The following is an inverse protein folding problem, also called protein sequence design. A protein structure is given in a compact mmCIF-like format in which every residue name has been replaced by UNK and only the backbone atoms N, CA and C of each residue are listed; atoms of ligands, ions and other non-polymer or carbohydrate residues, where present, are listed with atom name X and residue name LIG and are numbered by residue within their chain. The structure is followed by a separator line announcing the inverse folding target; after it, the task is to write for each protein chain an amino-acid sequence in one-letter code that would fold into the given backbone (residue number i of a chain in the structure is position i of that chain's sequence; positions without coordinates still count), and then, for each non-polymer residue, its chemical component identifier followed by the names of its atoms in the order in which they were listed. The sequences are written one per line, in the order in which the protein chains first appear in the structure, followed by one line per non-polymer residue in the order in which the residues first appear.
data_IF_153943398893
#
_entry.id   IF_153943398893
#
_cell.length_a   1.000
_cell.length_b   1.000
_cell.length_c   1.000
_cell.angle_alpha   90.00
_cell.angle_beta   90.00
_cell.angle_gamma   90.00
#
_symmetry.space_group_name_H-M   'P 1'
#
loop_
_entity.id
_entity.type
_entity.pdbx_description
1 polymer ?
#
# COMPACT_ATOMS: atom_id res chain seq x y z
N UNK A 1 -16.58 12.90 -2.85
CA UNK A 1 -16.69 11.74 -2.15
C UNK A 1 -15.51 10.95 -2.94
N UNK A 2 -14.48 10.22 -2.16
CA UNK A 2 -13.62 9.81 -2.79
C UNK A 2 -13.61 8.20 -3.39
N UNK A 3 -12.88 7.52 -4.52
CA UNK A 3 -12.77 6.77 -5.33
C UNK A 3 -11.34 6.18 -5.61
N UNK A 4 -11.23 4.59 -6.35
CA UNK A 4 -10.19 4.03 -6.75
C UNK A 4 -11.13 4.12 -7.92
N UNK A 5 -10.36 4.20 -9.01
CA UNK A 5 -10.71 4.13 -10.35
C UNK A 5 -9.68 2.94 -10.89
N UNK A 6 -10.27 1.63 -11.33
CA UNK A 6 -9.52 0.99 -12.64
C UNK A 6 -10.22 1.43 -13.89
N UNK A 7 -9.02 1.80 -15.26
CA UNK A 7 -9.70 1.90 -16.34
C UNK A 7 -8.75 1.36 -17.62
N UNK A 8 -9.08 1.47 -18.56
CA UNK A 8 -8.49 1.01 -19.93
C UNK A 8 -8.99 2.33 -20.58
N UNK A 9 -8.79 1.92 -22.16
CA UNK A 9 -8.88 3.21 -23.05
C UNK A 9 -10.84 3.02 -23.19
N UNK A 10 -11.33 1.98 -22.85
CA UNK A 10 -12.49 1.46 -23.55
C UNK A 10 -13.28 1.64 -22.19
N UNK A 11 -13.54 2.24 -21.06
CA UNK A 11 -13.97 1.21 -19.60
C UNK A 11 -13.22 1.60 -18.72
N UNK A 12 -13.99 2.64 -17.26
CA UNK A 12 -13.83 2.58 -16.38
C UNK A 12 -14.55 2.24 -15.17
N UNK A 13 -13.71 1.22 -14.01
CA UNK A 13 -14.67 0.88 -12.95
C UNK A 13 -14.20 1.33 -11.77
N UNK A 14 -15.20 2.13 -10.71
CA UNK A 14 -15.38 2.69 -10.07
C UNK A 14 -15.23 1.50 -8.50
N UNK A 15 -14.18 1.78 -7.38
CA UNK A 15 -14.40 1.42 -6.04
C UNK A 15 -14.55 2.63 -5.01
N UNK A 16 -15.61 2.23 -3.90
CA UNK A 16 -15.63 3.54 -3.34
C UNK A 16 -14.06 3.69 -2.32
N UNK A 17 -13.71 4.85 -2.46
CA UNK A 17 -12.55 4.64 -1.62
C UNK A 17 -12.10 5.04 0.11
N UNK A 18 -13.98 4.38 0.37
CA UNK A 18 -13.29 3.69 1.70
C UNK A 18 -12.71 2.20 1.91
N UNK A 19 -12.86 1.50 0.29
CA UNK A 19 -11.97 0.36 0.02
C UNK A 19 -10.35 0.59 0.76
N UNK A 20 -9.92 1.95 0.59
CA UNK A 20 -8.45 2.32 0.94
C UNK A 20 -8.47 2.34 2.79
N UNK A 21 -9.59 3.13 2.90
CA UNK A 21 -9.70 2.76 4.65
C UNK A 21 -9.83 1.34 5.18
N UNK A 22 -10.31 0.80 4.54
CA UNK A 22 -10.69 -0.40 4.78
C UNK A 22 -9.17 -1.47 5.07
N UNK A 23 -8.31 -1.55 3.62
CA UNK A 23 -7.48 -2.07 3.65
C UNK A 23 -6.12 -1.39 4.08
N UNK A 24 -6.23 -0.11 4.93
CA UNK A 24 -5.49 1.01 5.80
C UNK A 24 -5.63 -0.48 7.29
N UNK A 25 -7.07 -0.66 7.86
CA UNK A 25 -7.10 -0.81 8.51
C UNK A 25 -7.11 -2.81 8.81
N UNK A 26 -7.07 -3.43 7.89
CA UNK A 26 -6.48 -5.06 7.61
C UNK A 26 -4.96 -4.72 8.10
N UNK A 27 -4.25 -3.97 7.23
CA UNK A 27 -2.77 -4.05 7.08
C UNK A 27 -2.70 -3.28 8.67
N UNK A 28 -3.10 -2.84 9.03
CA UNK A 28 -2.71 -2.23 10.42
C UNK A 28 -3.32 -3.19 11.57
N UNK A 29 -4.15 -3.80 11.51
CA UNK A 29 -4.53 -4.89 12.62
C UNK A 29 -3.16 -6.05 12.54
N UNK A 30 -3.07 -6.25 11.69
CA UNK A 30 -2.08 -7.68 11.21
C UNK A 30 -0.73 -6.66 11.67
N UNK A 31 -0.47 -5.58 11.69
CA UNK A 31 1.25 -4.77 12.41
C UNK A 31 0.79 -4.98 13.81
N UNK A 32 -0.44 -4.76 14.43
CA UNK A 32 -0.45 -4.17 15.64
C UNK A 32 -0.38 -5.33 16.47
N UNK A 33 -1.00 -6.79 15.80
CA UNK A 33 -0.95 -8.13 16.13
C UNK A 33 0.70 -8.27 16.17
N UNK A 34 1.38 -8.44 14.88
CA UNK A 34 2.73 -8.27 14.84
C UNK A 34 3.77 -7.77 16.40
N UNK A 35 2.92 -6.43 16.30
CA UNK A 35 3.78 -5.65 17.46
C UNK A 35 3.53 -6.28 18.94
N UNK A 36 2.20 -6.24 19.33
CA UNK A 36 1.64 -6.99 20.42
C UNK A 36 2.63 -8.09 20.97
N UNK A 37 2.94 -9.42 19.90
CA UNK A 37 3.36 -10.37 20.02
C UNK A 37 5.25 -10.06 20.48
N UNK A 38 5.47 -9.24 20.04
CA UNK A 38 6.79 -8.31 19.94
C UNK A 38 7.16 -7.59 21.35
N UNK A 39 6.57 -6.74 21.76
CA UNK A 39 5.94 -5.81 22.82
C UNK A 39 5.64 -6.55 23.97
N UNK A 40 5.00 -7.74 24.54
CA UNK A 40 4.36 -8.50 25.08
C UNK A 40 6.24 -9.04 25.55
N UNK A 41 6.98 -9.16 25.03
CA UNK A 41 8.75 -9.72 25.91
C UNK A 41 9.37 -8.38 26.20
N UNK A 42 9.77 -8.47 27.38
CA UNK A 42 10.31 -7.48 27.97
C UNK A 42 11.95 -6.96 27.05
N UNK A 43 12.15 -7.57 26.40
CA UNK A 43 13.61 -8.20 25.97
C UNK A 43 13.34 -7.45 24.33
N UNK A 44 11.98 -7.93 23.86
CA UNK A 44 12.27 -7.21 22.65
C UNK A 44 11.74 -5.64 22.49
N UNK A 45 11.00 -5.02 23.47
CA UNK A 45 10.62 -4.08 24.10
C UNK A 45 11.47 -2.89 23.78
N UNK A 46 12.42 -2.98 24.87
CA UNK A 46 13.39 -2.10 25.00
C UNK A 46 14.14 -1.85 23.39
N UNK A 47 14.53 -2.91 23.28
CA UNK A 47 15.10 -2.77 21.71
C UNK A 47 14.24 -2.52 20.66
N UNK A 48 13.15 -2.97 20.42
CA UNK A 48 12.59 -2.28 19.49
C UNK A 48 12.01 -0.61 19.78
N UNK A 49 11.81 0.04 21.10
CA UNK A 49 11.89 1.14 22.03
C UNK A 49 13.61 1.39 21.45
N UNK A 50 13.86 1.08 21.41
CA UNK A 50 15.94 1.99 21.09
C UNK A 50 16.03 2.16 19.52
N UNK A 51 15.32 1.11 18.61
CA UNK A 51 15.30 1.00 17.35
C UNK A 51 14.66 1.67 16.56
N UNK A 52 13.37 2.38 17.16
CA UNK A 52 12.59 2.86 16.39
C UNK A 52 12.64 4.36 17.52
N UNK A 53 13.52 4.66 17.52
CA UNK A 53 13.92 5.99 18.65
C UNK A 53 13.20 7.02 17.40
N UNK A 54 12.11 7.66 18.24
CA UNK A 54 11.43 8.61 17.18
C UNK A 54 12.24 10.12 17.05
N UNK A 55 11.58 10.93 15.66
CA UNK A 55 11.67 12.04 15.92
C UNK A 55 11.89 12.74 17.16
N UNK A 56 12.97 13.68 17.58
CA UNK A 56 12.88 14.20 18.67
C UNK A 56 11.69 15.11 19.50
N UNK A 57 10.47 15.18 18.95
CA UNK A 57 9.13 15.63 18.99
C UNK A 57 8.22 14.44 20.19
N UNK A 58 8.42 13.32 19.77
CA UNK A 58 7.46 12.22 20.13
C UNK A 58 7.46 11.51 21.38
N UNK A 59 9.11 12.20 21.69
CA UNK A 59 9.92 11.71 23.18
C UNK A 59 9.98 12.29 24.10
N UNK A 60 9.96 13.29 23.44
CA UNK A 60 9.83 14.41 25.02
C UNK A 60 8.20 14.75 25.75
N UNK A 61 7.18 14.32 25.12
CA UNK A 61 5.84 13.74 26.25
C UNK A 61 6.57 12.16 27.09
N UNK A 62 6.52 12.54 27.97
CA UNK A 62 7.30 11.92 28.87
C UNK A 62 5.78 10.70 29.21
N UNK A 63 5.16 9.94 28.00
CA UNK A 63 4.01 9.07 27.95
C UNK A 63 4.32 7.71 28.45
N UNK A 64 3.95 7.26 29.35
CA UNK A 64 4.15 6.08 30.22
C UNK A 64 3.67 4.90 28.87
N UNK A 65 3.26 5.17 28.04
CA UNK A 65 3.20 3.51 27.16
C UNK A 65 3.46 4.26 25.65
N UNK A 66 5.10 3.47 25.27
CA UNK A 66 5.32 3.46 24.03
C UNK A 66 4.69 2.60 23.08
N UNK A 67 4.22 1.53 23.72
CA UNK A 67 3.61 0.80 22.80
C UNK A 67 2.19 1.04 22.58
N UNK A 68 1.41 1.90 23.00
CA UNK A 68 0.13 2.82 22.73
C UNK A 68 0.48 3.56 21.73
N UNK A 69 1.56 4.83 21.69
CA UNK A 69 1.93 5.45 20.78
C UNK A 69 1.99 4.57 19.59
N UNK A 70 2.98 4.17 19.28
CA UNK A 70 3.18 3.12 18.21
C UNK A 70 1.98 2.45 17.60
N UNK A 71 1.45 1.61 18.21
CA UNK A 71 -0.06 1.30 17.75
C UNK A 71 -0.80 2.50 16.84
N UNK A 72 -0.88 3.56 17.52
CA UNK A 72 -1.29 4.69 17.43
C UNK A 72 -1.07 5.31 15.83
N UNK A 73 0.51 5.16 15.56
CA UNK A 73 1.16 5.14 14.37
C UNK A 73 0.96 4.53 13.46
N UNK A 74 1.07 3.22 14.14
CA UNK A 74 0.58 2.47 12.51
C UNK A 74 -0.94 2.06 12.38
N UNK A 75 -1.65 2.58 13.06
CA UNK A 75 -3.17 3.03 12.52
C UNK A 75 -3.45 4.09 11.85
N UNK A 76 -3.00 5.38 12.52
CA UNK A 76 -3.06 6.41 11.74
C UNK A 76 -2.63 7.39 11.07
N UNK A 77 -1.50 6.99 11.24
CA UNK A 77 0.35 7.39 10.19
C UNK A 77 0.18 6.96 8.64
N UNK A 78 0.58 7.60 8.28
CA UNK A 78 0.26 7.77 6.58
C UNK A 78 1.88 8.98 6.21
N UNK A 79 1.95 9.31 6.86
CA UNK A 79 3.59 10.31 6.87
C UNK A 79 4.38 10.02 7.89
N UNK A 80 4.06 9.80 8.70
CA UNK A 80 5.33 9.07 10.04
C UNK A 80 6.47 8.72 9.34
N UNK A 81 7.50 9.47 9.96
CA UNK A 81 9.03 8.93 9.97
C UNK A 81 9.41 8.49 11.17
N UNK A 82 9.89 7.18 11.39
CA UNK A 82 10.80 6.77 12.67
C UNK A 82 12.27 7.11 12.13
N UNK A 83 13.46 6.86 12.86
CA UNK A 83 14.23 6.50 12.80
C UNK A 83 15.15 5.20 13.16
N UNK A 84 15.91 4.44 12.30
CA UNK A 84 16.16 2.89 12.35
C UNK A 84 17.81 3.24 11.70
N UNK A 85 18.83 3.08 12.77
CA UNK A 85 19.91 2.39 12.16
C UNK A 85 20.74 3.93 11.93
N UNK A 86 19.99 5.20 12.64
CA UNK A 86 20.02 7.02 12.06
C UNK A 86 19.80 6.96 10.88
N UNK A 87 19.20 6.70 10.50
CA UNK A 87 18.51 6.58 8.90
C UNK A 87 16.50 6.58 8.91
N UNK A 88 16.34 7.60 8.44
CA UNK A 88 14.59 8.11 8.64
C UNK A 88 14.02 6.65 8.23
N UNK A 89 13.36 6.42 8.49
CA UNK A 89 11.76 5.07 8.43
C UNK A 89 10.81 5.32 7.98
N UNK A 90 10.34 5.45 6.65
CA UNK A 90 9.21 5.04 6.57
C UNK A 90 8.35 4.18 6.88
N UNK A 91 7.48 4.57 8.30
CA UNK A 91 6.57 3.55 8.61
C UNK A 91 5.09 3.10 8.05
N UNK A 92 4.82 4.04 7.22
CA UNK A 92 4.01 3.28 6.16
C UNK A 92 4.57 2.43 4.89
N UNK A 93 5.55 2.32 4.29
CA UNK A 93 6.49 1.33 3.71
C UNK A 93 6.40 0.08 4.19
N UNK A 94 7.04 0.55 6.13
CA UNK A 94 7.03 -0.78 6.84
C UNK A 94 6.27 -1.36 7.09
N UNK A 95 4.86 -0.68 7.48
CA UNK A 95 3.50 -1.68 7.22
C UNK A 95 3.05 -2.24 6.69
N UNK A 96 3.36 -1.86 4.81
CA UNK A 96 2.89 -2.63 3.78
C UNK A 96 3.75 -3.62 3.78
N UNK A 97 4.98 -3.58 3.66
CA UNK A 97 6.13 -4.77 3.67
C UNK A 97 5.92 -5.41 4.36
N UNK A 98 5.53 -5.48 5.72
CA UNK A 98 5.23 -6.68 6.92
C UNK A 98 3.72 -7.06 6.42
N UNK A 99 3.03 -6.44 5.85
CA UNK A 99 1.70 -7.32 5.24
C UNK A 99 2.06 -7.67 3.90
N UNK A 100 3.23 -7.56 3.30
CA UNK A 100 3.63 -8.27 1.92
C UNK A 100 3.67 -9.68 2.84
N UNK A 101 4.70 -9.36 3.82
CA UNK A 101 5.60 -10.72 3.95
C UNK A 101 5.31 -11.76 4.80
N UNK A 102 3.85 -11.16 5.23
CA UNK A 102 3.04 -11.96 5.93
C UNK A 102 1.55 -12.70 5.55
N UNK A 103 0.90 -12.13 4.86
CA UNK A 103 -0.51 -11.94 4.19
C UNK A 103 -0.32 -12.96 2.73
N UNK A 104 -1.41 -14.02 3.10
CA UNK A 104 -1.84 -14.47 1.84
C UNK A 104 -2.16 -13.50 0.55
N UNK A 105 -2.45 -13.79 -0.46
CA UNK A 105 -2.38 -13.38 -1.87
C UNK A 105 -3.40 -12.29 -1.82
N UNK A 106 -5.08 -12.91 -1.65
CA UNK A 106 -5.58 -11.96 -0.92
C UNK A 106 -5.31 -10.59 -0.46
N UNK A 107 -4.76 -10.49 0.91
CA UNK A 107 -4.03 -9.41 1.29
C UNK A 107 -2.70 -8.71 0.39
N UNK A 108 -2.18 -9.88 -0.04
CA UNK A 108 -0.74 -9.30 -0.48
C UNK A 108 -2.01 -8.28 -1.38
N UNK A 109 -2.53 -8.79 -2.10
CA UNK A 109 -3.26 -7.51 -3.61
C UNK A 109 -3.95 -6.19 -2.75
N UNK A 110 -4.38 -6.70 -1.39
CA UNK A 110 -5.01 -5.01 -1.10
C UNK A 110 -3.73 -4.38 -0.58
N UNK A 111 -3.05 -4.65 -0.03
CA UNK A 111 -1.50 -3.76 0.39
C UNK A 111 -1.11 -3.50 -0.88
N UNK A 112 -0.77 -3.98 -2.07
CA UNK A 112 -0.56 -3.60 -3.13
C UNK A 112 -1.55 -2.43 -3.64
N UNK A 113 -2.55 -2.53 -3.72
CA UNK A 113 -3.60 -1.55 -4.32
C UNK A 113 -3.79 -0.34 -3.11
N UNK A 114 -3.39 -0.66 -1.99
CA UNK A 114 -3.52 -0.02 -1.01
C UNK A 114 -2.16 1.50 -0.92
N UNK A 115 -0.99 0.91 -1.31
CA UNK A 115 0.09 1.40 -1.33
C UNK A 115 0.55 1.89 -2.87
N UNK A 116 -0.18 1.87 -3.47
CA UNK A 116 0.08 1.93 -5.37
C UNK A 116 -1.27 2.99 -5.48
N UNK A 117 -2.19 3.14 -5.11
CA UNK A 117 -3.21 3.71 -5.61
C UNK A 117 -2.59 5.31 -5.69
N UNK A 118 -2.19 5.69 -5.13
CA UNK A 118 -1.54 7.23 -4.96
C UNK A 118 -0.65 7.77 -6.39
N UNK A 119 0.33 6.28 -6.53
CA UNK A 119 1.55 6.67 -7.49
C UNK A 119 1.38 5.91 -8.37
N UNK A 120 0.53 6.08 -9.22
CA UNK A 120 -0.34 4.94 -10.02
C UNK A 120 -0.15 3.38 -10.24
N UNK A 121 -0.76 2.78 -9.99
CA UNK A 121 -0.40 1.38 -10.03
C UNK A 121 -1.06 0.94 -11.80
N UNK A 122 -0.60 -0.49 -12.44
CA UNK A 122 -1.25 -0.72 -13.42
C UNK A 122 -1.05 -2.19 -13.65
N UNK A 123 -1.96 -2.82 -14.17
CA UNK A 123 -1.82 -4.15 -14.40
C UNK A 123 -1.59 -4.28 -16.21
N UNK A 124 -1.12 -5.05 -16.79
CA UNK A 124 -0.82 -5.38 -18.13
C UNK A 124 -1.53 -6.31 -18.24
N UNK A 125 -2.09 -6.50 -20.09
CA UNK A 125 -3.09 -7.67 -20.35
C UNK A 125 -2.91 -9.05 -19.97
N UNK A 126 -1.62 -8.93 -19.93
CA UNK A 126 -1.23 -10.48 -19.59
C UNK A 126 -1.11 -11.12 -18.30
N UNK A 127 -1.09 -10.08 -17.62
CA UNK A 127 -0.93 -10.23 -15.61
C UNK A 127 -2.78 -9.78 -15.21
N UNK A 128 -3.61 -9.80 -16.28
CA UNK A 128 -5.08 -9.39 -15.92
C UNK A 128 -5.63 -10.64 -15.07
N UNK A 129 -6.05 -11.84 -15.85
CA UNK A 129 -6.32 -13.43 -15.21
C UNK A 129 -5.88 -13.45 -14.29
N UNK A 130 -4.69 -13.31 -13.97
CA UNK A 130 -3.75 -13.40 -12.37
C UNK A 130 -4.15 -12.63 -11.42
N UNK A 131 -4.08 -11.32 -11.58
CA UNK A 131 -4.97 -10.29 -10.72
C UNK A 131 -6.30 -10.63 -10.23
N UNK A 132 -7.38 -10.70 -11.51
CA UNK A 132 -8.77 -11.46 -11.25
C UNK A 132 -9.03 -12.21 -10.28
N UNK A 133 -8.46 -13.44 -10.35
CA UNK A 133 -8.73 -14.19 -9.13
C UNK A 133 -8.10 -14.50 -7.88
N UNK A 134 -7.27 -13.39 -7.64
CA UNK A 134 -6.55 -13.24 -6.16
C UNK A 134 -8.16 -12.26 -5.66
N UNK A 135 -8.37 -11.18 -6.68
CA UNK A 135 -9.40 -10.44 -6.02
C UNK A 135 -11.02 -11.08 -5.72
N UNK A 136 -10.87 -12.12 -6.73
CA UNK A 136 -12.44 -12.76 -6.35
C UNK A 136 -12.03 -13.99 -5.59
N UNK A 137 -10.59 -14.56 -5.03
CA UNK A 137 -10.36 -15.05 -3.68
C UNK A 137 -10.25 -14.03 -2.70
N UNK A 138 -10.18 -13.31 -2.48
CA UNK A 138 -10.06 -12.22 -1.32
C UNK A 138 -11.31 -11.82 -1.52
N UNK A 139 -12.57 -11.55 -2.31
CA UNK A 139 -14.20 -11.56 -2.09
C UNK A 139 -14.30 -12.72 -1.57
N UNK A 140 -14.02 -13.85 -1.58
CA UNK A 140 -14.83 -15.24 -0.87
C UNK A 140 -14.06 -15.25 0.74
N UNK A 141 -12.85 -14.80 0.65
CA UNK A 141 -12.41 -14.57 2.28
C UNK A 141 -12.65 -13.02 2.86
N UNK A 142 -13.70 -12.61 2.52
CA UNK A 142 -13.83 -10.95 2.88
C UNK A 142 -12.76 -9.99 3.16
N UNK A 143 -12.07 -10.30 2.37
CA UNK A 143 -10.67 -8.83 2.14
C UNK A 143 -11.23 -7.91 1.71
N UNK A 144 -12.00 -8.24 0.72
CA UNK A 144 -12.26 -7.42 -0.50
C UNK A 144 -13.95 -7.41 -0.23
N UNK A 145 -14.40 -6.35 0.42
CA UNK A 145 -15.54 -5.85 0.61
C UNK A 145 -16.55 -6.26 -0.93
N UNK A 146 -18.25 -6.64 -0.30
CA UNK A 146 -18.82 -7.20 -1.63
C UNK A 146 -19.46 -5.47 -1.90
N UNK A 147 -19.73 -5.36 -3.65
CA UNK A 147 -20.43 -4.19 -3.74
C UNK A 147 -21.42 -3.59 -3.42
N UNK A 148 -21.59 -2.16 -2.70
CA UNK A 148 -22.52 -1.08 -2.42
C UNK A 148 -23.47 -0.80 -3.69
N UNK A 149 -24.43 -0.72 -3.38
CA UNK A 149 -25.48 0.68 -4.15
C UNK A 149 -24.51 1.60 -5.11
N UNK A 150 -23.69 2.25 -4.39
CA UNK A 150 -22.96 3.47 -4.83
C UNK A 150 -21.98 3.30 -5.92
N UNK A 151 -21.51 2.06 -6.13
CA UNK A 151 -19.89 1.99 -6.65
C UNK A 151 -20.24 0.76 -7.61
N UNK A 152 -19.39 0.49 -8.24
CA UNK A 152 -19.12 -0.53 -9.05
C UNK A 152 -18.70 -1.99 -8.57
N UNK A 153 -17.88 -1.72 -7.85
CA UNK A 153 -17.42 -2.65 -6.90
C UNK A 153 -16.35 -3.37 -7.24
N UNK A 154 -15.77 -4.64 -7.11
CA UNK A 154 -14.87 -5.46 -6.53
C UNK A 154 -15.25 -6.74 -7.71
N UNK A 155 -16.38 -6.94 -7.96
CA UNK A 155 -16.94 -7.57 -8.93
C UNK A 155 -16.44 -7.62 -9.84
N UNK A 156 -16.94 -6.19 -10.61
CA UNK A 156 -16.66 -5.55 -11.75
C UNK A 156 -15.12 -5.47 -11.96
N UNK A 157 -14.49 -4.67 -11.25
CA UNK A 157 -12.86 -4.73 -11.18
C UNK A 157 -12.26 -6.14 -11.31
N UNK A 158 -12.25 -7.15 -11.22
CA UNK A 158 -12.05 -8.53 -11.21
C UNK A 158 -12.58 -8.71 -12.56
N UNK A 159 -13.67 -8.98 -13.31
CA UNK A 159 -14.22 -9.23 -14.44
C UNK A 159 -13.68 -8.24 -15.82
N UNK A 160 -13.17 -6.94 -15.28
CA UNK A 160 -12.27 -5.91 -16.02
C UNK A 160 -11.17 -6.21 -16.48
N UNK A 161 -10.30 -6.94 -15.13
CA UNK A 161 -8.95 -7.47 -15.31
C UNK A 161 -9.07 -8.86 -16.00
N UNK A 162 -10.37 -9.55 -15.89
CA UNK A 162 -9.91 -10.67 -16.24
C UNK A 162 -10.32 -10.86 -18.31
N UNK A 163 -10.98 -9.87 -18.74
CA UNK A 163 -10.97 -9.95 -20.09
C UNK A 163 -10.72 -8.79 -20.88
N UNK A 164 -9.74 -7.71 -20.20
CA UNK A 164 -8.74 -6.73 -20.91
C UNK A 164 -7.96 -7.18 -21.77
N UNK A 165 -8.08 -6.68 -22.98
CA UNK A 165 -7.07 -6.84 -23.51
C UNK A 165 -5.73 -5.87 -23.62
N UNK A 166 -5.62 -4.85 -23.03
CA UNK A 166 -4.98 -4.10 -22.55
C UNK A 166 -4.52 -3.40 -21.21
N UNK A 167 -3.84 -2.24 -20.90
CA UNK A 167 -3.04 -1.90 -19.70
C UNK A 167 -4.35 -1.31 -18.91
N UNK A 168 -4.56 -1.80 -17.64
CA UNK A 168 -5.60 -1.01 -16.89
C UNK A 168 -4.33 -0.56 -16.07
N UNK A 169 -4.90 1.17 -15.84
CA UNK A 169 -4.69 2.05 -15.10
C UNK A 169 -5.75 1.84 -13.45
N UNK A 170 -4.43 2.01 -12.42
CA UNK A 170 -5.11 2.13 -11.16
C UNK A 170 -5.23 3.67 -10.86
N UNK A 171 -5.80 4.58 -10.36
CA UNK A 171 -5.60 5.82 -9.91
C UNK A 171 -6.38 6.14 -8.74
N UNK A 172 -5.89 6.78 -7.51
CA UNK A 172 -7.05 7.53 -6.56
C UNK A 172 -7.40 8.68 -6.69
N UNK A 173 -8.85 9.17 -6.71
CA UNK A 173 -9.43 10.48 -7.08
C UNK A 173 -9.04 11.62 -6.11
N UNK A 174 -8.70 11.02 -4.78
CA UNK A 174 -7.44 12.04 -4.22
C UNK A 174 -6.24 12.96 -4.59
N UNK A 175 -5.60 12.03 -5.40
CA UNK A 175 -4.18 11.97 -5.53
C UNK A 175 -3.97 12.31 -7.17
N UNK A 176 -5.06 13.12 -7.64
CA UNK A 176 -5.11 13.04 -9.15
C UNK A 176 -5.27 11.83 -9.65
N UNK A 177 -6.64 11.95 -10.72
CA UNK A 177 -7.42 10.98 -11.49
C UNK A 177 -6.20 10.92 -12.69
N UNK A 178 -6.27 9.57 -13.27
CA UNK A 178 -5.87 9.24 -14.77
C UNK A 178 -7.15 10.01 -15.62
N UNK A 179 -6.69 10.29 -16.56
CA UNK A 179 -5.20 11.06 -17.08
C UNK A 179 -4.82 12.33 -16.63
N UNK A 180 -5.65 13.08 -15.68
CA UNK A 180 -5.22 14.15 -15.34
C UNK A 180 -4.07 14.57 -14.88
N UNK A 181 -3.65 13.25 -13.58
CA UNK A 181 -2.08 13.50 -12.62
C UNK A 181 -1.28 13.52 -13.78
N UNK A 182 -0.99 13.05 -14.99
CA UNK A 182 -0.20 12.60 -16.16
C UNK A 182 0.13 13.56 -17.40
N UNK A 183 -0.83 14.83 -17.35
CA UNK A 183 -1.14 15.56 -17.94
C UNK A 183 -0.17 17.19 -17.71
N UNK A 184 0.75 17.70 -18.47
CA UNK A 184 1.54 18.94 -18.28
C UNK A 184 0.58 19.87 -17.48
N UNK A 185 1.12 21.01 -17.06
CA UNK A 185 0.41 22.08 -16.60
C UNK A 185 -0.33 22.54 -18.24
N UNK A 186 0.52 23.18 -19.46
CA UNK A 186 -0.11 23.19 -20.63
C UNK A 186 -0.90 22.52 -20.97
N UNK A 187 -1.01 20.99 -21.11
CA UNK A 187 -2.03 20.16 -21.55
C UNK A 187 -3.19 20.72 -20.98
N UNK A 188 -3.29 21.22 -19.87
CA UNK A 188 -4.59 21.36 -18.89
C UNK A 188 -4.92 22.57 -19.31
N UNK A 189 -4.21 23.21 -19.70
CA UNK A 189 -4.87 24.36 -19.70
C UNK A 189 -5.16 24.77 -21.22
N UNK A 190 -5.03 23.35 -22.23
CA UNK A 190 -5.49 23.41 -23.39
C UNK A 190 -6.59 22.42 -23.66
N UNK A 191 -7.61 22.87 -24.66
CA UNK A 191 -8.39 21.87 -25.25
C UNK A 191 -7.80 20.24 -25.72
N UNK A 192 -6.65 20.67 -26.22
CA UNK A 192 -5.91 19.60 -26.60
C UNK A 192 -5.83 18.11 -25.79
N UNK A 193 -6.47 17.67 -25.72
CA UNK A 193 -6.25 16.54 -24.58
C UNK A 193 -5.49 14.95 -25.79
N UNK A 194 -3.90 14.86 -24.69
CA UNK A 194 -3.11 13.68 -25.65
C UNK A 194 -4.09 12.26 -25.22
N UNK A 195 -3.17 11.44 -26.30
CA UNK A 195 -4.59 10.19 -26.67
C UNK A 195 -3.62 9.34 -25.69
N UNK A 196 -5.04 8.05 -25.03
CA UNK A 196 -4.73 7.48 -24.13
C UNK A 196 -3.38 6.82 -24.47
N UNK A 197 -3.02 6.68 -24.97
CA UNK A 197 -1.50 5.96 -25.98
C UNK A 197 0.12 6.74 -24.84
N UNK A 198 -0.45 8.06 -25.28
CA UNK A 198 0.70 9.30 -24.87
C UNK A 198 0.46 9.33 -23.30
N UNK A 199 -0.79 9.35 -22.44
CA UNK A 199 -0.30 9.00 -20.94
C UNK A 199 -0.26 7.71 -21.02
N UNK A 200 -0.28 6.95 -21.19
CA UNK A 200 -0.06 5.68 -20.70
C UNK A 200 1.60 5.23 -20.59
N UNK A 201 1.94 5.88 -21.89
CA UNK A 201 3.65 5.95 -21.74
C UNK A 201 4.26 6.71 -21.26
N UNK A 202 3.55 7.97 -20.67
CA UNK A 202 3.79 8.99 -19.77
C UNK A 202 4.24 8.21 -18.13
N UNK A 203 2.44 8.16 -18.14
CA UNK A 203 2.44 6.92 -16.86
C UNK A 203 3.70 5.99 -16.31
N UNK A 204 4.03 4.92 -17.19
CA UNK A 204 5.03 3.66 -17.66
C UNK A 204 6.11 4.25 -16.99
N UNK A 205 6.78 5.05 -18.80
CA UNK A 205 7.99 5.91 -18.67
C UNK A 205 8.14 6.85 -17.75
N UNK A 206 7.98 8.02 -17.84
CA UNK A 206 7.90 9.06 -17.35
C UNK A 206 7.91 9.37 -15.91
N UNK A 207 6.68 8.74 -15.37
CA UNK A 207 6.40 8.84 -13.79
C UNK A 207 6.71 7.59 -13.57
N UNK A 208 7.48 6.59 -13.85
CA UNK A 208 7.37 4.96 -13.52
C UNK A 208 6.29 4.27 -12.44
N UNK A 209 5.10 4.20 -12.89
CA UNK A 209 4.19 3.95 -12.68
C UNK A 209 4.71 2.39 -12.17
N UNK A 210 3.73 1.68 -10.88
CA UNK A 210 4.35 0.73 -10.43
C UNK A 210 3.33 -0.48 -11.32
N UNK A 211 3.72 -1.42 -11.68
CA UNK A 211 3.10 -2.50 -12.24
C UNK A 211 2.93 -3.32 -11.26
N UNK A 212 1.68 -3.89 -11.11
CA UNK A 212 0.98 -5.17 -10.39
C UNK A 212 1.21 -6.46 -10.93
N UNK A 213 1.94 -7.10 -10.81
CA UNK A 213 2.43 -8.35 -11.53
C UNK A 213 3.21 -9.38 -10.92
N UNK A 214 2.74 -10.97 -11.39
CA UNK A 214 3.66 -11.70 -10.76
C UNK A 214 4.94 -11.87 -10.93
N UNK A 215 5.70 -11.63 -11.85
CA UNK A 215 7.28 -10.83 -11.76
C UNK A 215 7.89 -9.68 -10.42
N UNK A 216 6.53 -8.88 -10.45
CA UNK A 216 7.06 -7.63 -9.62
C UNK A 216 5.97 -8.53 -8.12
N UNK A 217 5.93 -9.39 -7.56
CA UNK A 217 4.62 -9.43 -6.24
C UNK A 217 5.33 -9.52 -5.22
N UNK A 218 6.79 -10.27 -5.29
CA UNK A 218 7.60 -9.92 -4.18
C UNK A 218 8.48 -9.17 -3.47
N UNK A 219 8.44 -8.14 -4.50
CA UNK A 219 9.27 -6.58 -4.17
C UNK A 219 9.16 -5.71 -3.32
N UNK A 220 9.83 -5.25 -2.27
CA UNK A 220 9.13 -4.77 -1.14
C UNK A 220 9.23 -2.84 -1.64
N UNK A 221 8.37 -2.26 -1.01
CA UNK A 221 8.62 -0.80 -0.69
C UNK A 221 9.40 -0.29 -0.26
N UNK A 222 10.55 0.60 -1.25
CA UNK A 222 11.32 1.48 0.10
C UNK A 222 12.51 0.91 0.38
N UNK A 223 12.64 0.72 1.29
CA UNK A 223 13.61 0.24 2.30
C UNK A 223 14.14 -1.25 2.32
N UNK A 224 13.03 -2.14 1.54
CA UNK A 224 12.96 -3.39 1.79
C UNK A 224 12.34 -4.09 3.51
N UNK A 225 12.18 -3.26 4.75
CA UNK A 225 12.48 -3.58 5.72
C UNK A 225 10.70 -3.97 6.40
N UNK A 226 10.77 -4.94 7.19
CA UNK A 226 9.87 -5.14 7.15
C UNK A 226 9.72 -5.38 9.35
N UNK A 227 8.80 -5.17 9.83
CA UNK A 227 8.54 -5.56 11.17
C UNK A 227 9.74 -6.47 12.13
N UNK A 228 9.49 -7.65 11.12
CA UNK A 228 9.78 -9.01 11.19
C UNK A 228 11.62 -8.75 11.69
N UNK A 229 11.90 -8.23 10.41
CA UNK A 229 13.42 -7.65 10.40
C UNK A 229 13.93 -6.68 11.35
N UNK A 230 13.04 -5.65 11.92
CA UNK A 230 13.24 -4.96 13.15
C UNK A 230 13.41 -5.93 14.49
N UNK A 231 12.65 -6.64 14.62
CA UNK A 231 12.32 -7.87 15.71
C UNK A 231 13.78 -8.54 15.53
N UNK A 232 14.02 -9.29 14.49
CA UNK A 232 15.19 -10.32 14.23
C UNK A 232 16.56 -9.35 14.78
N UNK A 233 16.70 -8.32 14.19
CA UNK A 233 18.02 -7.53 14.35
C UNK A 233 18.16 -7.30 15.58
N UNK A 234 16.85 -6.63 16.81
CA UNK A 234 17.22 -6.30 18.22
C UNK A 234 17.67 -7.73 18.41
N UNK A 235 17.08 -8.97 18.40
CA UNK A 235 17.96 -10.22 18.76
C UNK A 235 19.19 -10.56 18.65
N UNK A 236 19.51 -10.45 17.71
CA UNK A 236 21.35 -10.64 17.15
C UNK A 236 22.45 -9.72 17.87
N UNK A 237 22.21 -8.21 18.07
CA UNK A 237 22.99 -7.25 18.37
C UNK A 237 23.10 -7.93 20.26
N UNK A 238 21.98 -8.17 20.83
CA UNK A 238 22.45 -8.79 22.26
C UNK A 238 23.08 -9.84 22.54
N UNK A 239 23.39 -10.72 21.25
CA UNK A 239 24.55 -11.94 21.45
C UNK A 239 25.51 -11.65 21.03
N UNK A 240 26.12 -10.24 20.43
CA UNK A 240 27.24 -9.70 20.00
C UNK A 240 27.78 -9.24 21.65
N UNK A 241 27.06 -8.86 22.29
CA UNK A 241 27.61 -7.90 23.52
C UNK A 241 27.82 -8.66 25.19
N UNK A 242 27.15 -10.15 24.81
CA UNK A 242 27.37 -11.32 26.03
C UNK A 242 28.76 -12.03 26.03
#
# INVERSE_FOLDING_TARGET
MSYISFQNKDQIVYVSGRERAWFNCLISNLCGGVLDLALNDPNNYSKIKEALAPKQDWVNTHSRNFAEDLHLVFHTGMDEQGIWQGKPLDLFSLKLNTALALGGDALRMATRIHGQCEVYGYFRAEDGPWAARIIEQGLRQNIFRHDNAQYDGWSKVASLLAHTKGTVVMAYSVCYSFPEGVLTQEERETDVQPSWEACLYRLIYDLRGLKISPETWDDLFDHELTLLDLIKNSIRRHNEHL
#
